data_IF_945439691622
#
_entry.id   IF_945439691622
#
_cell.length_a   1.000
_cell.length_b   1.000
_cell.length_c   1.000
_cell.angle_alpha   90.00
_cell.angle_beta   90.00
_cell.angle_gamma   90.00
#
_symmetry.space_group_name_H-M   'P 1'
#
loop_
_entity.id
_entity.type
_entity.pdbx_description
1 polymer ?
#
# COMPACT_ATOMS: atom_id res chain seq x y z
N UNK A 1 13.63 -8.45 -28.14
CA UNK A 1 12.23 -8.66 -28.39
C UNK A 1 11.93 -7.13 -28.47
N UNK A 2 10.98 -6.89 -29.33
CA UNK A 2 10.01 -6.16 -29.96
C UNK A 2 9.13 -5.89 -28.99
N UNK A 3 9.16 -4.75 -27.85
CA UNK A 3 7.82 -4.31 -26.76
C UNK A 3 7.01 -3.87 -28.00
N UNK A 4 5.78 -4.94 -27.90
CA UNK A 4 4.82 -5.06 -29.09
C UNK A 4 3.65 -4.19 -28.50
N UNK A 5 2.83 -3.07 -29.16
CA UNK A 5 1.67 -2.62 -29.15
C UNK A 5 1.26 -2.29 -28.60
N UNK A 6 0.31 -1.07 -28.93
CA UNK A 6 -0.39 -0.22 -27.64
C UNK A 6 -1.43 -1.05 -26.94
N UNK A 7 -1.29 -0.90 -25.27
CA UNK A 7 -1.63 -1.33 -24.40
C UNK A 7 -3.22 -1.68 -24.92
N UNK A 8 -3.97 -2.86 -24.62
CA UNK A 8 -5.57 -2.82 -24.88
C UNK A 8 -5.92 -2.42 -23.69
N UNK A 9 -7.29 -1.97 -23.94
CA UNK A 9 -7.67 -1.50 -22.71
C UNK A 9 -8.19 -2.19 -21.65
N UNK A 10 -8.60 -3.92 -22.24
CA UNK A 10 -8.55 -4.86 -21.32
C UNK A 10 -7.49 -5.19 -20.79
N UNK A 11 -6.45 -5.25 -20.88
CA UNK A 11 -5.35 -5.63 -20.20
C UNK A 11 -4.70 -4.60 -18.94
N UNK A 12 -5.00 -3.57 -19.66
CA UNK A 12 -4.73 -2.24 -18.55
C UNK A 12 -5.71 -2.47 -17.22
N UNK A 13 -7.07 -2.75 -17.35
CA UNK A 13 -8.32 -3.13 -16.53
C UNK A 13 -7.97 -3.92 -15.97
N UNK A 14 -8.05 -5.47 -16.67
CA UNK A 14 -7.99 -6.51 -15.69
C UNK A 14 -6.00 -6.09 -14.78
N UNK A 15 -5.01 -5.93 -15.17
CA UNK A 15 -4.29 -5.54 -14.28
C UNK A 15 -4.28 -4.74 -12.76
N UNK A 16 -5.07 -3.56 -13.48
CA UNK A 16 -5.38 -2.59 -12.59
C UNK A 16 -6.24 -3.20 -11.45
N UNK A 17 -7.49 -3.74 -11.67
CA UNK A 17 -8.38 -4.12 -10.94
C UNK A 17 -7.68 -5.53 -10.20
N UNK A 18 -6.92 -6.22 -10.41
CA UNK A 18 -6.00 -7.40 -9.96
C UNK A 18 -4.87 -6.98 -8.87
N UNK A 19 -4.75 -5.60 -9.04
CA UNK A 19 -3.61 -4.89 -8.07
C UNK A 19 -4.13 -4.11 -6.94
N UNK A 20 -5.26 -3.91 -7.25
CA UNK A 20 -6.06 -3.17 -6.20
C UNK A 20 -7.39 -4.10 -5.04
N UNK A 21 -7.45 -5.46 -5.93
CA UNK A 21 -7.94 -6.27 -4.70
C UNK A 21 -7.74 -6.47 -3.14
N UNK A 22 -6.08 -6.47 -2.93
CA UNK A 22 -5.30 -6.53 -1.60
C UNK A 22 -6.17 -5.45 -0.53
N UNK A 23 -5.96 -4.03 -1.14
CA UNK A 23 -6.39 -2.83 -0.59
C UNK A 23 -8.03 -2.93 -0.33
N UNK A 24 -8.87 -3.33 -0.95
CA UNK A 24 -10.06 -3.30 -1.44
C UNK A 24 -10.51 -4.45 -0.17
N UNK A 25 -9.87 -5.22 -0.23
CA UNK A 25 -10.11 -6.92 0.71
C UNK A 25 -9.81 -6.50 1.98
N UNK A 26 -8.53 -5.51 1.84
CA UNK A 26 -8.70 -5.09 3.64
C UNK A 26 -9.21 -4.13 4.42
N UNK A 27 -10.17 -3.45 3.77
CA UNK A 27 -10.94 -2.26 3.93
C UNK A 27 -12.50 -2.78 4.04
N UNK A 28 -13.27 -3.55 3.10
CA UNK A 28 -14.29 -4.06 2.97
C UNK A 28 -14.98 -4.50 4.02
N UNK A 29 -14.35 -5.30 4.55
CA UNK A 29 -15.40 -5.88 6.16
C UNK A 29 -14.96 -5.43 7.08
N UNK A 30 -14.26 -4.04 7.46
CA UNK A 30 -13.91 -3.26 8.51
C UNK A 30 -15.99 -2.56 8.73
N UNK A 31 -17.20 -2.53 7.99
CA UNK A 31 -18.04 -2.25 8.78
C UNK A 31 -18.46 -3.24 9.43
N UNK A 32 -18.19 -3.94 8.71
CA UNK A 32 -19.00 -5.60 9.75
C UNK A 32 -18.27 -5.75 10.82
N UNK A 33 -17.29 -5.39 11.16
CA UNK A 33 -16.07 -5.80 12.43
C UNK A 33 -16.83 -6.19 14.27
N UNK A 34 -18.45 -5.45 14.10
CA UNK A 34 -19.27 -5.48 15.09
C UNK A 34 -20.10 -6.71 14.84
N UNK A 35 -20.71 -6.87 13.80
CA UNK A 35 -21.27 -8.54 13.58
C UNK A 35 -20.64 -9.11 13.29
N UNK A 36 -19.29 -9.45 13.31
CA UNK A 36 -18.19 -10.60 12.92
C UNK A 36 -17.94 -10.82 14.85
N UNK A 37 -17.53 -9.50 15.22
CA UNK A 37 -17.24 -9.86 16.92
C UNK A 37 -18.59 -10.01 17.58
N UNK A 38 -19.77 -10.12 17.36
CA UNK A 38 -21.24 -10.42 17.89
C UNK A 38 -20.74 -12.29 17.76
N UNK A 39 -20.90 -12.70 16.43
CA UNK A 39 -20.97 -13.99 15.75
C UNK A 39 -19.55 -15.03 16.61
N UNK A 40 -18.84 -14.56 16.59
CA UNK A 40 -17.64 -15.56 17.52
C UNK A 40 -17.30 -14.95 18.47
N UNK A 41 -18.15 -14.28 19.84
CA UNK A 41 -17.72 -13.54 21.24
C UNK A 41 -17.22 -13.36 21.04
N UNK A 42 -16.58 -12.27 20.34
CA UNK A 42 -14.98 -11.61 20.82
C UNK A 42 -15.17 -10.25 20.49
N UNK A 43 -14.07 -9.62 21.14
CA UNK A 43 -14.27 -8.19 21.07
C UNK A 43 -13.59 -7.21 19.47
N UNK A 44 -13.79 -6.36 19.77
CA UNK A 44 -14.17 -5.51 18.66
C UNK A 44 -11.88 -5.13 18.32
N UNK A 45 -11.69 -5.43 19.34
CA UNK A 45 -9.84 -5.61 18.97
C UNK A 45 -9.61 -6.99 18.50
N UNK A 46 -10.02 -7.61 18.60
CA UNK A 46 -9.63 -9.37 18.34
C UNK A 46 -9.93 -9.68 16.71
N UNK A 47 -10.97 -9.12 16.38
CA UNK A 47 -11.74 -9.07 14.73
C UNK A 47 -10.66 -8.04 14.51
N UNK A 48 -10.21 -6.52 14.89
CA UNK A 48 -9.24 -6.04 14.33
C UNK A 48 -8.02 -6.33 13.77
N UNK A 49 -7.37 -7.47 14.81
CA UNK A 49 -5.91 -8.26 14.68
C UNK A 49 -6.08 -9.53 13.43
N UNK A 50 -7.35 -9.44 12.81
CA UNK A 50 -7.59 -10.09 11.48
C UNK A 50 -6.97 -9.04 10.20
N UNK A 51 -7.32 -7.78 10.66
CA UNK A 51 -6.30 -7.06 9.55
C UNK A 51 -5.21 -6.69 9.44
N UNK A 52 -4.25 -6.90 11.18
CA UNK A 52 -3.07 -7.26 11.35
C UNK A 52 -2.42 -8.32 10.54
N UNK A 53 -3.04 -9.43 10.41
CA UNK A 53 -2.55 -10.97 10.32
C UNK A 53 -2.24 -10.78 8.87
N UNK A 54 -3.88 -10.82 8.22
CA UNK A 54 -3.42 -10.22 6.68
C UNK A 54 -2.58 -8.88 6.05
N UNK A 55 -2.41 -7.97 6.39
CA UNK A 55 -1.70 -7.22 6.41
C UNK A 55 -0.02 -7.33 6.84
N UNK A 56 0.46 -8.24 7.73
CA UNK A 56 1.47 -8.80 7.70
C UNK A 56 1.86 -9.98 6.90
N UNK A 57 1.25 -10.59 6.88
CA UNK A 57 1.16 -11.69 5.20
C UNK A 57 1.36 -11.12 4.49
N UNK A 58 0.80 -10.03 3.96
CA UNK A 58 0.75 -8.99 2.54
C UNK A 58 1.94 -8.50 2.63
N UNK A 59 2.61 -7.94 3.63
CA UNK A 59 3.79 -7.45 3.78
C UNK A 59 5.03 -8.26 3.57
N UNK A 60 4.99 -9.47 4.03
CA UNK A 60 6.27 -9.99 4.00
C UNK A 60 6.51 -11.14 2.75
N UNK A 61 5.46 -11.35 2.44
CA UNK A 61 4.89 -11.80 1.10
C UNK A 61 5.23 -11.60 -0.33
N UNK A 62 5.01 -9.82 -0.26
CA UNK A 62 5.85 -8.74 -1.08
C UNK A 62 7.17 -8.67 -1.23
N UNK A 63 8.26 -9.59 -0.43
CA UNK A 63 9.31 -9.18 -0.69
C UNK A 63 9.56 -10.40 -1.88
N UNK A 64 9.11 -11.69 -1.29
CA UNK A 64 9.59 -12.85 -2.23
C UNK A 64 8.83 -13.15 -3.36
N UNK A 65 7.10 -12.51 -3.53
CA UNK A 65 6.41 -12.61 -4.48
C UNK A 65 7.09 -12.22 -6.49
N UNK A 66 7.68 -11.37 -6.40
CA UNK A 66 8.24 -10.93 -7.24
C UNK A 66 9.23 -11.96 -7.65
N UNK A 67 10.09 -12.24 -6.74
CA UNK A 67 11.53 -13.45 -7.29
C UNK A 67 10.66 -14.62 -7.65
N UNK A 68 9.05 -15.07 -7.00
CA UNK A 68 8.82 -16.28 -7.04
C UNK A 68 7.94 -16.06 -8.90
N UNK A 69 7.38 -15.04 -9.13
CA UNK A 69 6.66 -14.41 -10.42
C UNK A 69 8.25 -14.62 -11.91
N UNK A 70 9.62 -14.17 -10.79
CA UNK A 70 11.02 -14.57 -11.93
C UNK A 70 10.87 -15.76 -12.44
N UNK A 71 10.84 -16.28 -11.22
CA UNK A 71 11.35 -17.91 -11.63
C UNK A 71 10.15 -18.76 -12.50
N UNK A 72 8.91 -18.79 -11.83
CA UNK A 72 7.72 -19.05 -12.36
C UNK A 72 6.65 -18.98 -13.39
N UNK A 73 7.43 -17.52 -13.23
CA UNK A 73 6.55 -16.98 -14.48
C UNK A 73 5.49 -16.03 -13.88
N UNK A 74 5.05 -14.98 -14.75
CA UNK A 74 4.37 -14.02 -14.16
C UNK A 74 2.39 -14.27 -14.07
N UNK A 75 2.27 -14.84 -15.37
CA UNK A 75 1.05 -15.14 -15.71
C UNK A 75 0.29 -16.59 -14.86
N UNK A 76 1.41 -17.69 -14.70
CA UNK A 76 1.14 -18.77 -13.67
C UNK A 76 1.00 -18.40 -12.07
N UNK A 77 1.97 -16.98 -11.67
CA UNK A 77 2.08 -16.76 -9.82
C UNK A 77 0.52 -15.76 -9.89
N UNK A 78 0.53 -15.28 -10.54
CA UNK A 78 -0.90 -13.99 -10.70
C UNK A 78 -2.04 -14.59 -10.75
N UNK A 79 -2.37 -15.98 -11.62
CA UNK A 79 -3.47 -16.47 -11.40
C UNK A 79 -3.70 -18.02 -10.72
N UNK A 80 -2.28 -18.22 -9.91
CA UNK A 80 -2.54 -18.96 -8.45
C UNK A 80 -2.82 -18.12 -7.68
N UNK A 81 -2.10 -17.51 -7.27
CA UNK A 81 -2.46 -16.25 -6.24
C UNK A 81 -3.94 -15.44 -6.04
N UNK A 82 -4.55 -15.46 -7.39
CA UNK A 82 -5.93 -15.20 -7.50
C UNK A 82 -6.87 -16.26 -7.16
N UNK A 83 -6.22 -17.65 -7.60
CA UNK A 83 -6.79 -18.61 -7.29
C UNK A 83 -7.35 -18.80 -5.80
N UNK A 84 -6.00 -18.31 -5.14
CA UNK A 84 -5.98 -18.86 -3.88
C UNK A 84 -6.59 -17.72 -2.79
N UNK A 85 -6.49 -16.73 -3.10
CA UNK A 85 -7.02 -15.57 -2.80
C UNK A 85 -8.92 -16.15 -2.71
N UNK A 86 -9.32 -15.94 -3.78
CA UNK A 86 -10.73 -16.88 -3.73
C UNK A 86 -11.46 -18.17 -2.86
N UNK A 87 -10.27 -19.15 -2.53
CA UNK A 87 -10.12 -20.04 -2.13
C UNK A 87 -10.38 -19.55 -0.76
N UNK A 88 -9.36 -18.94 -0.51
CA UNK A 88 -9.28 -18.31 1.51
C UNK A 88 -10.81 -17.20 1.68
N UNK A 89 -11.26 -16.72 0.29
CA UNK A 89 -12.78 -15.95 0.61
C UNK A 89 -13.83 -17.01 0.83
N UNK A 90 -13.48 -17.89 0.27
CA UNK A 90 -14.81 -19.08 0.44
C UNK A 90 -14.45 -19.92 2.12
N UNK A 91 -13.24 -20.23 2.35
CA UNK A 91 -13.12 -20.39 3.32
C UNK A 91 -13.06 -19.47 4.45
N UNK A 92 -13.18 -18.09 4.36
CA UNK A 92 -13.67 -17.31 5.36
C UNK A 92 -15.76 -17.78 6.20
N UNK A 93 -16.56 -18.27 4.74
CA UNK A 93 -17.60 -18.24 4.56
C UNK A 93 -17.83 -19.66 5.81
N UNK A 94 -16.84 -20.60 5.80
CA UNK A 94 -16.97 -22.03 6.31
C UNK A 94 -15.95 -21.87 7.97
N UNK A 95 -15.59 -20.88 7.97
CA UNK A 95 -14.88 -20.38 9.76
C UNK A 95 -15.62 -20.53 10.57
N UNK A 96 -15.39 -21.82 11.11
CA UNK A 96 -16.24 -22.22 12.44
C UNK A 96 -15.64 -21.76 13.45
N UNK A 97 -14.44 -20.99 13.81
CA UNK A 97 -13.81 -20.76 14.65
C UNK A 97 -12.92 -19.08 14.21
N UNK A 98 -12.74 -17.66 15.60
CA UNK A 98 -11.88 -17.05 14.85
C UNK A 98 -10.48 -17.44 14.85
N UNK A 99 -10.10 -18.58 15.60
CA UNK A 99 -8.52 -18.47 15.01
C UNK A 99 -8.54 -19.41 13.56
N UNK A 100 -9.76 -20.27 13.33
CA UNK A 100 -9.83 -20.18 11.37
C UNK A 100 -9.83 -19.18 10.48
N UNK A 101 -10.84 -18.33 10.96
CA UNK A 101 -10.93 -17.02 10.50
C UNK A 101 -9.10 -16.47 10.11
N UNK A 102 -8.59 -16.27 11.33
CA UNK A 102 -7.56 -15.91 11.43
C UNK A 102 -6.75 -16.87 10.05
N UNK A 103 -6.38 -17.94 10.45
CA UNK A 103 -5.65 -18.46 9.46
C UNK A 103 -5.98 -18.29 8.02
N UNK A 104 -7.04 -17.88 7.47
CA UNK A 104 -7.67 -17.76 6.42
C UNK A 104 -7.24 -16.54 6.16
N UNK A 105 -7.74 -15.36 6.22
CA UNK A 105 -6.78 -13.95 7.04
C UNK A 105 -5.35 -14.17 6.62
N UNK A 106 -4.60 -14.79 6.87
CA UNK A 106 -3.37 -14.71 6.97
C UNK A 106 -3.11 -15.17 5.11
N UNK A 107 -3.61 -16.25 5.29
CA UNK A 107 -3.55 -17.13 3.52
C UNK A 107 -3.96 -15.99 2.26
N UNK A 108 -5.12 -15.59 3.11
CA UNK A 108 -5.81 -14.13 2.09
C UNK A 108 -4.46 -13.33 1.91
N UNK A 109 -4.13 -12.71 2.98
CA UNK A 109 -2.77 -11.44 2.83
C UNK A 109 -1.69 -12.32 2.22
N UNK A 110 -1.22 -13.25 1.95
CA UNK A 110 -0.43 -13.84 0.81
C UNK A 110 -0.47 -13.68 -0.05
N UNK A 111 -1.77 -14.32 -0.69
CA UNK A 111 -2.35 -14.39 -2.03
C UNK A 111 -2.56 -13.22 -2.35
N UNK A 112 -3.00 -12.13 -1.56
CA UNK A 112 -3.23 -10.38 -2.00
C UNK A 112 -1.96 -9.89 -2.99
N UNK A 113 -0.38 -9.67 -2.58
CA UNK A 113 0.66 -9.77 -2.39
C UNK A 113 1.03 -9.76 -4.06
N UNK A 114 0.65 -10.57 -4.40
CA UNK A 114 0.82 -10.99 -5.90
C UNK A 114 0.79 -9.85 -7.27
N UNK A 115 -1.05 -8.89 -6.53
CA UNK A 115 -1.20 -8.18 -7.22
C UNK A 115 -0.72 -6.88 -7.55
N UNK A 116 -0.21 -5.99 -6.83
CA UNK A 116 0.62 -5.09 -6.93
C UNK A 116 2.30 -4.87 -7.54
N UNK A 117 2.85 -6.17 -7.02
CA UNK A 117 4.23 -6.35 -7.27
C UNK A 117 3.86 -7.38 -9.05
N UNK A 118 3.09 -8.34 -9.10
CA UNK A 118 3.49 -8.80 -10.40
C UNK A 118 3.05 -8.26 -11.47
N UNK A 119 1.76 -7.53 -11.07
CA UNK A 119 1.36 -6.88 -12.30
C UNK A 119 1.86 -5.22 -12.64
N UNK A 120 2.83 -5.04 -12.01
CA UNK A 120 3.71 -3.42 -12.23
C UNK A 120 4.75 -4.34 -13.39
N UNK A 121 5.21 -5.64 -12.60
CA UNK A 121 5.97 -7.16 -13.23
C UNK A 121 5.67 -6.67 -14.98
N UNK A 122 4.54 -7.45 -14.66
CA UNK A 122 3.87 -7.07 -16.36
C UNK A 122 3.85 -6.00 -16.86
N UNK A 123 4.08 -5.28 -16.81
CA UNK A 123 3.55 -3.76 -17.28
C UNK A 123 4.82 -3.28 -17.85
N UNK A 124 6.13 -3.21 -17.19
CA UNK A 124 7.32 -3.02 -17.22
C UNK A 124 8.47 -4.02 -18.31
N UNK A 125 7.48 -5.65 -18.28
CA UNK A 125 7.80 -6.49 -19.73
C UNK A 125 7.68 -6.06 -20.75
N UNK A 126 5.83 -5.99 -21.01
CA UNK A 126 5.59 -5.71 -22.55
C UNK A 126 5.61 -4.36 -22.53
N UNK A 127 5.57 -3.34 -21.64
CA UNK A 127 5.49 -1.91 -22.23
C UNK A 127 6.21 -1.22 -21.84
N UNK A 128 7.14 0.35 -22.76
CA UNK A 128 7.91 0.96 -22.30
C UNK A 128 6.96 2.14 -22.86
N UNK A 129 7.87 3.45 -22.36
CA UNK A 129 7.65 4.80 -22.42
C UNK A 129 6.46 5.18 -21.90
N UNK A 130 5.48 5.95 -23.12
CA UNK A 130 4.31 6.73 -22.72
C UNK A 130 3.08 5.24 -22.78
N UNK A 131 3.04 4.48 -23.32
CA UNK A 131 2.07 3.02 -23.11
C UNK A 131 2.46 2.74 -21.58
N UNK A 132 3.25 2.46 -21.43
CA UNK A 132 3.49 1.74 -19.81
C UNK A 132 2.98 2.91 -18.72
N UNK A 133 3.41 4.18 -18.89
CA UNK A 133 3.36 5.18 -17.87
C UNK A 133 1.63 5.07 -17.52
N UNK A 134 1.13 5.46 -19.18
CA UNK A 134 -0.56 5.50 -19.02
C UNK A 134 -0.91 4.17 -18.19
N UNK A 135 -0.52 3.04 -17.99
CA UNK A 135 -1.59 1.85 -17.65
C UNK A 135 -0.84 1.74 -16.13
N UNK A 136 0.20 2.61 -16.17
CA UNK A 136 0.95 2.66 -14.26
C UNK A 136 0.09 3.54 -13.98
N UNK A 137 0.12 4.68 -14.50
CA UNK A 137 -1.09 5.62 -13.96
C UNK A 137 -2.99 4.94 -13.93
N UNK A 138 -3.13 4.41 -14.51
CA UNK A 138 -4.15 3.42 -14.34
C UNK A 138 -4.91 3.05 -13.25
N UNK A 139 -3.27 2.04 -12.93
CA UNK A 139 -3.09 1.40 -11.67
C UNK A 139 -3.26 2.00 -10.44
N UNK A 140 -2.44 3.11 -10.66
CA UNK A 140 -2.63 4.03 -9.69
C UNK A 140 -3.35 3.91 -9.19
N UNK A 141 -4.79 4.88 -9.90
CA UNK A 141 -6.08 5.40 -9.62
C UNK A 141 -6.88 4.77 -8.94
N UNK A 142 -6.80 3.26 -9.62
CA UNK A 142 -7.69 2.03 -8.93
C UNK A 142 -7.18 1.74 -7.89
N UNK A 143 -5.76 1.84 -7.21
CA UNK A 143 -5.14 0.82 -6.39
C UNK A 143 -5.14 2.64 -5.04
N UNK A 144 -5.07 3.20 -5.39
CA UNK A 144 -6.09 4.62 -4.90
C UNK A 144 -7.50 5.00 -4.36
N UNK A 145 -7.74 4.25 -5.49
CA UNK A 145 -9.66 4.38 -5.16
C UNK A 145 -10.28 3.34 -4.38
N UNK A 146 -10.00 2.23 -4.29
CA UNK A 146 -10.21 0.92 -3.79
C UNK A 146 -10.26 0.59 -2.13
N UNK A 147 -9.30 1.40 -1.39
CA UNK A 147 -9.48 1.65 0.05
C UNK A 147 -10.89 2.53 0.74
N UNK A 148 -11.14 3.52 -0.32
CA UNK A 148 -12.51 4.67 -0.43
C UNK A 148 -13.56 3.41 -0.64
N UNK A 149 -13.60 2.89 -1.55
CA UNK A 149 -14.85 2.29 -2.03
C UNK A 149 -15.17 0.95 -1.45
N UNK A 150 -14.34 0.57 -1.06
CA UNK A 150 -14.27 -0.60 -0.13
C UNK A 150 -14.92 -0.66 1.09
N UNK A 151 -14.74 0.20 1.77
CA UNK A 151 -15.69 0.50 3.16
C UNK A 151 -17.63 0.46 2.78
N UNK A 152 -17.40 1.28 1.97
CA UNK A 152 -19.04 1.61 1.27
C UNK A 152 -19.32 0.93 0.54
N UNK A 153 -18.73 -0.12 -0.38
CA UNK A 153 -19.51 -1.33 -0.92
C UNK A 153 -19.52 -2.11 0.40
N UNK A 154 -18.72 -2.89 1.15
CA UNK A 154 -18.88 -3.35 2.32
C UNK A 154 -19.51 -3.20 3.46
N UNK A 155 -20.37 -1.95 3.51
CA UNK A 155 -21.31 -1.64 4.60
C UNK A 155 -22.73 -2.10 3.91
N UNK A 156 -22.84 -1.69 2.27
CA UNK A 156 -23.79 -1.58 2.00
C UNK A 156 -24.62 -3.55 2.22
N UNK A 157 -23.20 -4.32 1.70
CA UNK A 157 -23.37 -5.78 1.69
C UNK A 157 -23.83 -6.31 3.01
N UNK A 158 -22.99 -5.54 4.58
CA UNK A 158 -23.26 -5.77 5.68
C UNK A 158 -24.81 -5.61 6.10
N UNK A 159 -25.35 -4.74 5.52
CA UNK A 159 -26.62 -4.19 5.89
C UNK A 159 -27.50 -4.82 5.12
N UNK A 160 -27.81 -5.56 3.88
CA UNK A 160 -28.67 -5.90 3.18
C UNK A 160 -28.22 -7.33 3.22
N UNK A 161 -27.53 -7.88 3.22
CA UNK A 161 -27.48 -9.41 3.29
C UNK A 161 -26.50 -9.79 4.07
N UNK A 162 -25.75 -9.21 4.88
CA UNK A 162 -24.81 -9.99 6.26
C UNK A 162 -23.57 -9.71 6.21
N UNK A 163 -22.20 -9.47 6.90
CA UNK A 163 -21.38 -9.78 6.77
C UNK A 163 -20.37 -10.78 5.57
N UNK A 164 -21.26 -12.00 5.68
CA UNK A 164 -20.80 -12.94 4.87
C UNK A 164 -20.33 -12.73 3.22
N UNK A 165 -21.86 -11.91 2.99
CA UNK A 165 -21.84 -11.32 2.01
C UNK A 165 -20.45 -10.99 1.01
N UNK A 166 -19.67 -10.42 1.62
CA UNK A 166 -18.52 -9.71 1.79
C UNK A 166 -17.58 -10.27 0.77
N UNK A 167 -17.33 -11.55 1.66
CA UNK A 167 -16.38 -12.66 1.35
C UNK A 167 -16.80 -13.53 -0.11
N UNK A 168 -18.06 -13.53 0.09
CA UNK A 168 -18.75 -14.12 -1.48
C UNK A 168 -18.41 -13.41 -2.52
N UNK A 169 -18.40 -11.96 -2.54
CA UNK A 169 -18.23 -11.15 -3.34
C UNK A 169 -16.61 -10.91 -3.80
N UNK A 170 -15.90 -11.39 -2.66
CA UNK A 170 -14.51 -11.16 -3.05
C UNK A 170 -14.08 -12.68 -3.56
N UNK A 171 -14.51 -13.77 -3.42
CA UNK A 171 -14.46 -14.96 -3.82
C UNK A 171 -15.03 -15.13 -5.29
N UNK A 172 -16.20 -14.30 -5.67
CA UNK A 172 -16.50 -14.08 -7.28
C UNK A 172 -15.68 -13.16 -7.51
N UNK A 173 -15.43 -12.16 -7.40
CA UNK A 173 -14.02 -11.26 -7.75
C UNK A 173 -12.99 -11.64 -8.30
N UNK A 174 -12.61 -12.66 -6.96
CA UNK A 174 -11.06 -12.77 -6.94
C UNK A 174 -11.03 -14.29 -8.26
N UNK A 175 -12.22 -14.97 -7.76
CA UNK A 175 -12.25 -16.18 -9.10
C UNK A 175 -12.14 -15.41 -10.57
N UNK A 176 -13.42 -14.93 -10.88
CA UNK A 176 -13.17 -13.95 -12.07
C UNK A 176 -11.51 -13.09 -12.64
N UNK A 177 -11.16 -12.84 -11.69
CA UNK A 177 -9.26 -12.54 -11.91
C UNK A 177 -8.47 -13.24 -12.17
N UNK A 178 -8.54 -14.82 -11.51
CA UNK A 178 -7.71 -15.73 -11.99
C UNK A 178 -8.16 -15.99 -13.07
N UNK A 179 -9.70 -16.71 -13.30
CA UNK A 179 -10.11 -16.86 -14.77
C UNK A 179 -9.71 -15.58 -16.22
N UNK A 180 -9.61 -14.80 -15.92
CA UNK A 180 -9.15 -13.86 -16.62
C UNK A 180 -7.20 -13.81 -16.71
N UNK A 181 -6.89 -13.69 -15.88
CA UNK A 181 -5.70 -13.85 -15.53
C UNK A 181 -4.98 -15.35 -16.33
N UNK A 182 -5.60 -16.07 -16.30
CA UNK A 182 -5.41 -17.45 -16.25
C UNK A 182 -5.91 -17.32 -18.33
N UNK A 183 -6.88 -17.05 -18.80
CA UNK A 183 -7.01 -17.10 -20.06
C UNK A 183 -6.62 -15.97 -20.80
N UNK A 184 -6.62 -14.91 -20.48
CA UNK A 184 -6.67 -13.60 -21.30
C UNK A 184 -5.47 -13.05 -21.50
N UNK A 185 -4.44 -13.46 -20.28
CA UNK A 185 -3.34 -12.82 -19.95
C UNK A 185 -1.79 -13.59 -20.90
N UNK A 186 -1.48 -12.61 -21.75
CA UNK A 186 -0.23 -13.39 -22.15
C UNK A 186 1.22 -13.52 -21.56
N UNK A 187 2.03 -15.18 -21.39
CA UNK A 187 2.73 -14.94 -20.21
C UNK A 187 4.21 -13.72 -20.91
N UNK A 188 4.58 -12.85 -20.17
CA UNK A 188 5.22 -11.55 -20.18
C UNK A 188 6.83 -12.16 -20.25
N UNK A 189 6.93 -13.06 -19.53
CA UNK A 189 8.49 -13.58 -18.63
C UNK A 189 8.72 -14.98 -19.91
N UNK A 190 9.25 -15.16 -20.57
CA UNK A 190 10.10 -15.85 -21.08
C UNK A 190 10.20 -17.37 -21.06
N UNK A 191 10.68 -18.45 -20.70
CA UNK A 191 10.83 -19.57 -20.12
C UNK A 191 12.95 -19.33 -20.09
N UNK A 192 13.56 -18.87 -20.99
CA UNK A 192 14.85 -18.47 -21.41
C UNK A 192 15.23 -17.72 -20.50
N UNK A 193 14.26 -16.51 -19.78
CA UNK A 193 14.64 -15.81 -18.94
C UNK A 193 14.19 -15.90 -17.57
N UNK A 194 13.70 -17.02 -17.62
CA UNK A 194 13.31 -17.17 -16.10
C UNK A 194 14.23 -17.63 -15.28
N UNK A 195 14.76 -17.03 -13.91
CA UNK A 195 15.72 -17.31 -12.71
C UNK A 195 15.33 -18.44 -11.69
N UNK A 196 16.13 -19.20 -11.00
CA UNK A 196 15.80 -20.18 -10.34
C UNK A 196 15.55 -19.12 -9.11
N UNK A 197 14.43 -19.78 -8.23
CA UNK A 197 13.95 -19.76 -7.22
C UNK A 197 14.71 -19.38 -5.84
N UNK A 198 15.39 -18.27 -5.86
CA UNK A 198 16.27 -18.14 -4.23
C UNK A 198 15.95 -17.13 -3.61
N UNK A 199 15.13 -17.76 -2.48
CA UNK A 199 14.37 -16.68 -1.58
C UNK A 199 15.62 -16.17 -0.52
N UNK A 200 16.11 -17.36 0.09
CA UNK A 200 17.47 -16.32 1.10
C UNK A 200 18.38 -15.24 0.06
N UNK A 201 19.04 -15.86 -1.34
CA UNK A 201 20.02 -14.94 -1.95
C UNK A 201 19.35 -13.34 -2.11
N UNK A 202 17.38 -13.30 -2.25
CA UNK A 202 16.32 -12.17 -2.72
C UNK A 202 16.57 -11.64 -1.52
N UNK A 203 16.49 -12.16 -0.02
CA UNK A 203 16.41 -11.56 1.30
C UNK A 203 17.64 -10.88 2.01
N UNK A 204 18.97 -11.74 1.18
CA UNK A 204 20.16 -10.69 1.47
C UNK A 204 20.48 -9.52 1.14
N UNK A 205 19.97 -9.49 -0.42
CA UNK A 205 19.96 -8.27 -1.08
C UNK A 205 19.34 -7.24 -0.52
N UNK A 206 18.15 -7.18 -0.24
CA UNK A 206 17.25 -6.13 0.17
C UNK A 206 17.70 -6.12 1.91
N UNK A 207 19.01 -6.65 2.70
CA UNK A 207 19.71 -6.36 3.72
C UNK A 207 20.98 -5.31 3.08
N UNK A 208 21.55 -5.40 1.70
CA UNK A 208 22.23 -4.54 1.32
C UNK A 208 21.99 -3.28 1.21
N UNK A 209 20.66 -3.09 0.52
CA UNK A 209 19.90 -1.93 0.07
C UNK A 209 19.41 -0.78 1.47
N UNK A 210 19.52 -1.94 2.63
CA UNK A 210 18.90 -1.27 4.02
C UNK A 210 20.31 -0.65 4.62
N UNK A 211 21.32 -0.83 3.95
CA UNK A 211 22.47 -0.50 4.90
C UNK A 211 23.00 1.06 4.07
N UNK A 212 22.19 1.47 3.15
CA UNK A 212 22.27 2.70 2.74
C UNK A 212 21.64 3.80 3.61
N UNK A 213 22.32 4.63 4.55
CA UNK A 213 21.02 5.27 5.75
C UNK A 213 20.31 6.23 4.94
N UNK A 214 20.56 6.90 3.96
CA UNK A 214 19.59 7.85 2.91
C UNK A 214 18.71 7.25 2.60
N UNK A 215 18.75 6.22 2.26
CA UNK A 215 17.40 5.37 1.79
C UNK A 215 16.60 4.62 2.97
N UNK A 216 17.08 3.62 3.61
CA UNK A 216 16.46 3.42 4.81
C UNK A 216 16.19 4.76 5.78
N UNK A 217 16.16 5.53 6.40
CA UNK A 217 15.39 6.88 7.00
C UNK A 217 14.44 7.51 5.54
N UNK A 218 14.67 7.04 4.26
CA UNK A 218 13.82 7.90 3.76
C UNK A 218 12.53 7.20 3.37
N UNK A 219 12.93 5.70 3.52
CA UNK A 219 11.36 4.76 3.62
C UNK A 219 11.10 4.43 4.76
N UNK A 220 11.73 4.56 6.17
CA UNK A 220 10.84 4.18 7.28
C UNK A 220 10.06 5.82 7.05
N UNK A 221 10.78 7.15 6.88
CA UNK A 221 10.12 8.09 6.72
C UNK A 221 8.80 8.23 6.08
N UNK A 222 8.69 7.60 5.17
CA UNK A 222 7.43 7.34 3.69
C UNK A 222 6.46 6.37 4.71
N UNK A 223 7.28 5.22 5.09
CA UNK A 223 6.10 4.25 6.30
C UNK A 223 5.59 5.37 7.20
N UNK A 224 5.94 5.92 8.10
CA UNK A 224 5.41 6.74 9.17
C UNK A 224 4.43 7.87 8.40
N UNK A 225 4.94 8.89 7.36
CA UNK A 225 3.54 9.55 6.79
C UNK A 225 2.82 8.57 6.42
N UNK A 226 2.61 7.48 5.82
CA UNK A 226 1.89 6.54 5.78
C UNK A 226 1.13 6.13 6.80
N UNK A 227 1.99 6.04 7.89
CA UNK A 227 1.20 5.69 9.51
C UNK A 227 -0.04 6.41 9.60
N UNK A 228 0.61 7.87 9.65
CA UNK A 228 -0.14 8.84 10.14
C UNK A 228 -1.45 9.02 9.45
N UNK A 229 -1.26 8.55 7.99
CA UNK A 229 -2.67 8.38 7.14
C UNK A 229 -3.96 7.18 7.16
N UNK A 230 -2.89 6.02 7.65
CA UNK A 230 -3.50 5.00 7.34
C UNK A 230 -4.66 4.30 8.94
N UNK A 231 -3.76 5.40 9.86
CA UNK A 231 -4.72 5.22 11.42
C UNK A 231 -6.23 5.21 11.51
N UNK A 232 -6.75 6.22 10.84
CA UNK A 232 -8.09 6.27 10.02
C UNK A 232 -8.60 5.14 9.46
N UNK A 233 -8.00 4.73 8.57
CA UNK A 233 -8.36 3.81 7.35
C UNK A 233 -8.60 2.29 8.37
N UNK A 234 -7.45 1.98 9.09
CA UNK A 234 -7.35 0.70 10.03
C UNK A 234 -8.36 1.08 11.33
N UNK A 235 -8.74 2.17 11.55
CA UNK A 235 -9.26 2.54 12.74
C UNK A 235 -11.33 2.85 12.46
N UNK A 236 -11.12 2.59 11.25
CA UNK A 236 -12.49 3.38 10.41
C UNK A 236 -13.77 2.60 11.19
N UNK A 237 -13.60 1.65 11.53
CA UNK A 237 -15.04 1.08 12.21
C UNK A 237 -15.21 1.74 13.99
N UNK A 238 -14.28 1.83 14.67
CA UNK A 238 -14.41 2.59 15.64
C UNK A 238 -14.82 4.42 15.50
N UNK A 239 -13.66 4.90 14.53
CA UNK A 239 -13.80 5.92 14.31
C UNK A 239 -15.21 6.58 13.80
N UNK A 240 -15.59 6.07 13.11
CA UNK A 240 -17.48 5.57 11.81
C UNK A 240 -18.33 5.47 13.22
N UNK A 241 -18.46 4.88 13.73
CA UNK A 241 -19.42 3.84 14.80
C UNK A 241 -19.39 5.19 16.04
N UNK A 242 -18.12 4.85 16.86
CA UNK A 242 -17.85 5.28 17.83
C UNK A 242 -17.56 6.77 18.44
N UNK A 243 -16.50 7.70 17.55
CA UNK A 243 -16.06 9.16 17.51
C UNK A 243 -17.12 9.80 16.49
N UNK A 244 -17.58 9.39 15.06
CA UNK A 244 -18.42 10.22 15.04
C UNK A 244 -20.09 9.78 14.71
N UNK A 245 -20.39 8.57 15.48
CA UNK A 245 -21.88 8.41 15.58
C UNK A 245 -22.85 7.90 15.01
N UNK A 246 -22.13 7.60 13.55
CA UNK A 246 -22.80 7.45 12.41
C UNK A 246 -22.91 5.91 11.82
N UNK A 247 -23.80 5.52 11.34
CA UNK A 247 -24.17 4.41 11.11
C UNK A 247 -23.08 3.48 9.92
N UNK A 248 -23.56 2.38 9.67
CA UNK A 248 -22.22 0.89 8.73
C UNK A 248 -22.57 1.37 7.59
N UNK A 249 -23.61 2.40 7.49
CA UNK A 249 -23.96 2.56 5.61
C UNK A 249 -23.95 3.51 5.17
N UNK A 250 -22.81 4.45 6.28
CA UNK A 250 -22.20 6.05 6.23
C UNK A 250 -20.92 6.16 6.67
N UNK A 251 -20.20 5.00 5.95
CA UNK A 251 -18.49 4.83 5.82
C UNK A 251 -18.07 5.97 4.90
N UNK A 252 -19.04 6.63 4.38
CA UNK A 252 -18.66 7.31 3.02
C UNK A 252 -18.39 9.20 3.79
N UNK A 253 -18.81 9.25 4.74
CA UNK A 253 -18.92 10.78 5.09
C UNK A 253 -17.31 10.78 5.82
N UNK A 254 -16.64 9.65 6.08
CA UNK A 254 -15.03 9.11 6.38
C UNK A 254 -14.38 9.48 5.07
N UNK A 255 -14.89 8.24 4.39
CA UNK A 255 -13.49 7.80 2.68
C UNK A 255 -13.51 8.65 2.02
N UNK A 256 -14.90 9.09 1.60
CA UNK A 256 -14.95 10.46 0.59
C UNK A 256 -14.13 11.57 0.61
N UNK A 257 -14.33 12.41 1.65
CA UNK A 257 -13.43 13.71 1.99
C UNK A 257 -11.87 12.86 1.86
N UNK A 258 -11.53 11.93 2.48
CA UNK A 258 -9.90 11.67 2.35
C UNK A 258 -9.71 11.00 0.89
N UNK A 259 -10.47 10.43 0.15
CA UNK A 259 -9.88 10.33 -0.89
C UNK A 259 -9.54 11.43 -1.93
N UNK A 260 -11.15 12.52 -1.79
CA UNK A 260 -10.85 14.01 -2.66
C UNK A 260 -9.66 14.69 -1.88
N UNK A 261 -9.29 14.31 -1.37
CA UNK A 261 -8.24 15.29 -0.08
C UNK A 261 -6.49 15.04 -0.90
N UNK A 262 -6.71 13.26 -1.10
CA UNK A 262 -5.62 12.79 -1.55
C UNK A 262 -5.40 13.02 -2.60
N UNK A 263 -6.53 12.87 -3.61
CA UNK A 263 -6.35 13.15 -5.30
C UNK A 263 -6.01 14.84 -5.37
N UNK A 264 -6.36 15.49 -4.62
CA UNK A 264 -5.88 16.99 -4.88
C UNK A 264 -4.56 17.12 -4.03
N UNK A 265 -4.35 16.75 -2.96
CA UNK A 265 -2.94 16.67 -2.58
C UNK A 265 -2.01 16.09 -3.55
N UNK A 266 -2.28 14.97 -4.31
CA UNK A 266 -1.44 14.00 -5.59
C UNK A 266 -1.49 15.06 -6.91
N UNK A 267 -2.14 15.75 -7.23
CA UNK A 267 -2.22 16.90 -8.27
C UNK A 267 -1.56 17.90 -7.71
N UNK A 268 -1.63 18.40 -6.83
CA UNK A 268 -0.59 19.19 -6.29
C UNK A 268 0.95 19.25 -6.03
N UNK A 269 1.13 17.72 -6.06
CA UNK A 269 3.01 17.60 -6.00
C UNK A 269 3.29 18.41 -7.19
N UNK A 270 3.05 18.10 -8.01
CA UNK A 270 3.42 18.28 -9.66
C UNK A 270 3.70 19.98 -9.42
N UNK A 271 2.89 20.74 -8.93
CA UNK A 271 3.34 22.26 -8.77
C UNK A 271 3.09 22.57 -7.87
N UNK A 272 3.55 22.36 -6.61
CA UNK A 272 4.26 22.38 -5.45
C UNK A 272 6.16 22.50 -5.84
N UNK A 273 6.01 21.03 -5.96
CA UNK A 273 7.63 20.62 -6.72
C UNK A 273 8.19 21.64 -7.37
N UNK A 274 7.49 22.18 -8.62
CA UNK A 274 7.61 23.00 -9.36
C UNK A 274 8.34 24.26 -8.39
N UNK A 275 7.19 24.86 -7.84
CA UNK A 275 7.10 26.35 -7.10
C UNK A 275 8.49 26.35 -6.13
N UNK A 276 8.61 25.23 -5.25
CA UNK A 276 9.27 25.24 -4.20
C UNK A 276 10.54 24.41 -4.08
N UNK A 277 10.78 23.70 -5.13
CA UNK A 277 11.84 22.24 -5.04
C UNK A 277 11.74 21.10 -4.14
N UNK A 278 12.48 20.14 -4.32
CA UNK A 278 11.90 18.84 -3.66
C UNK A 278 13.00 18.86 -2.24
N UNK A 279 13.28 19.51 -1.78
CA UNK A 279 13.82 19.78 -0.45
C UNK A 279 12.37 20.61 0.67
N UNK A 280 12.57 21.66 -0.13
CA UNK A 280 11.52 22.73 0.56
C UNK A 280 10.00 21.83 0.47
N UNK A 281 9.80 21.32 -0.11
CA UNK A 281 8.12 20.34 -0.39
C UNK A 281 8.28 19.64 0.44
N UNK A 282 9.05 18.60 1.09
CA UNK A 282 9.32 17.33 1.46
C UNK A 282 9.36 18.14 3.73
N UNK A 283 10.58 19.22 3.82
CA UNK A 283 10.34 19.77 5.02
C UNK A 283 9.10 20.32 5.36
N UNK A 284 8.40 21.07 4.31
CA UNK A 284 7.30 22.05 4.62
C UNK A 284 6.24 21.45 4.59
N UNK A 285 5.91 20.26 3.74
CA UNK A 285 4.54 19.08 3.70
C UNK A 285 4.78 18.94 5.06
N UNK A 286 5.89 18.32 5.22
CA UNK A 286 6.14 17.07 6.37
C UNK A 286 5.98 18.20 8.01
N UNK A 287 6.08 19.28 7.64
CA UNK A 287 6.08 19.83 8.84
C UNK A 287 4.37 20.61 8.82
N UNK A 288 3.78 20.89 8.06
CA UNK A 288 2.51 20.99 7.80
C UNK A 288 1.29 20.01 8.06
N UNK A 289 2.01 18.39 7.68
CA UNK A 289 1.74 16.74 8.63
C UNK A 289 1.22 17.34 9.97
N UNK A 290 2.40 17.73 10.81
CA UNK A 290 2.68 18.00 11.75
C UNK A 290 2.28 18.78 12.55
N UNK A 291 1.70 19.52 11.91
CA UNK A 291 0.90 20.88 12.62
C UNK A 291 -0.64 20.41 12.35
N UNK A 292 -1.14 19.76 11.53
CA UNK A 292 -2.42 19.45 11.00
C UNK A 292 -2.67 18.14 11.97
N UNK A 293 -1.83 17.39 12.07
CA UNK A 293 -1.56 16.69 13.69
C UNK A 293 -2.51 17.12 14.86
N UNK A 294 -1.23 17.91 15.49
CA UNK A 294 -1.18 19.12 16.11
C UNK A 294 -2.45 20.09 16.74
N UNK A 295 -3.11 20.40 15.45
CA UNK A 295 -4.62 20.86 15.74
C UNK A 295 -5.40 19.99 15.90
N UNK A 296 -5.54 18.71 15.57
CA UNK A 296 -6.49 17.68 15.77
C UNK A 296 -5.93 17.60 17.52
N UNK A 297 -5.07 17.27 17.73
CA UNK A 297 -5.14 17.34 19.08
C UNK A 297 -5.30 17.83 19.95
N UNK A 298 -5.23 19.20 19.76
CA UNK A 298 -6.14 20.37 20.71
C UNK A 298 -7.67 21.15 19.97
N UNK A 299 -8.67 20.37 18.98
CA UNK A 299 -9.36 20.82 18.34
C UNK A 299 -10.05 19.34 19.50
N UNK A 300 -9.69 18.62 19.23
CA UNK A 300 -10.61 17.45 19.62
C UNK A 300 -10.66 17.03 20.92
N UNK A 301 -10.17 17.38 21.32
CA UNK A 301 -10.46 17.53 23.16
C UNK A 301 -11.61 18.55 23.33
N UNK A 302 -11.86 19.71 23.06
CA UNK A 302 -13.00 20.06 22.87
C UNK A 302 -14.12 20.04 22.24
N UNK A 303 -15.25 21.24 22.56
CA UNK A 303 -16.53 21.11 21.57
C UNK A 303 -16.54 20.57 20.12
N UNK A 304 -15.76 20.99 19.35
CA UNK A 304 -15.04 20.30 17.97
C UNK A 304 -14.79 19.00 18.13
N UNK A 305 -14.94 17.78 18.77
CA UNK A 305 -14.73 16.69 18.51
C UNK A 305 -16.16 15.92 18.51
N UNK A 306 -16.75 16.61 17.31
CA UNK A 306 -18.12 15.85 16.95
C UNK A 306 -18.19 15.72 15.12
N UNK A 307 -19.01 15.40 14.50
CA UNK A 307 -19.15 14.92 13.30
C UNK A 307 -19.75 16.72 12.58
N UNK A 308 -19.44 17.39 11.50
CA UNK A 308 -18.20 16.75 10.65
C UNK A 308 -16.91 17.33 11.16
N UNK A 309 -16.65 18.33 12.03
CA UNK A 309 -15.52 18.90 12.26
C UNK A 309 -14.38 17.74 12.49
N UNK A 310 -14.29 16.79 13.54
CA UNK A 310 -13.09 16.04 13.39
C UNK A 310 -13.51 15.66 12.37
N UNK A 311 -13.38 16.01 11.42
CA UNK A 311 -12.90 15.37 9.84
C UNK A 311 -11.71 16.29 9.11
N UNK A 312 -11.60 17.28 9.99
CA UNK A 312 -10.99 18.32 9.09
C UNK A 312 -9.04 17.99 9.56
N UNK A 313 -8.74 18.02 10.45
CA UNK A 313 -7.53 17.23 10.65
C UNK A 313 -7.39 15.55 9.87
N UNK A 314 -7.49 14.47 10.09
CA UNK A 314 -7.21 14.11 8.55
C UNK A 314 -7.34 13.77 7.12
N UNK A 315 -8.48 14.77 7.11
CA UNK A 315 -8.70 15.34 5.72
C UNK A 315 -7.68 16.43 5.40
N UNK A 316 -7.14 17.33 6.06
CA UNK A 316 -5.78 18.05 6.00
C UNK A 316 -4.29 17.08 5.69
N UNK A 317 -4.14 16.39 7.06
CA UNK A 317 -3.17 15.67 7.06
C UNK A 317 -3.22 14.60 5.77
N UNK A 318 -4.08 14.24 5.44
CA UNK A 318 -4.30 13.68 4.14
C UNK A 318 -3.83 14.17 2.67
N UNK A 319 -4.10 15.46 2.54
CA UNK A 319 -3.90 16.10 1.49
C UNK A 319 -2.20 16.24 1.60
N UNK A 320 -1.85 16.77 2.49
CA UNK A 320 -0.44 17.10 2.56
C UNK A 320 0.45 15.82 2.41
N UNK A 321 0.00 14.69 2.81
CA UNK A 321 0.52 13.34 3.08
C UNK A 321 0.61 12.58 1.64
N UNK A 322 -0.55 13.09 0.57
CA UNK A 322 -0.59 12.68 -0.77
C UNK A 322 0.43 13.76 -1.50
N UNK A 323 1.08 14.39 -1.08
CA UNK A 323 1.41 16.13 -2.20
C UNK A 323 2.64 15.53 -1.99
N UNK A 324 3.27 15.36 -0.29
CA UNK A 324 4.76 14.93 -0.20
C UNK A 324 5.25 13.78 -0.96
N UNK A 325 4.29 12.75 -0.88
CA UNK A 325 5.21 11.09 -0.72
C UNK A 325 5.27 10.55 -2.07
N UNK A 326 5.05 11.53 -3.47
CA UNK A 326 5.26 11.12 -4.48
C UNK A 326 6.61 11.04 -4.42
N UNK A 327 6.80 12.81 -4.40
CA UNK A 327 8.28 13.65 -4.37
C UNK A 327 9.24 12.56 -3.55
N UNK A 328 8.92 11.99 -2.31
CA UNK A 328 9.93 11.12 -1.56
C UNK A 328 10.14 9.74 -2.04
N UNK A 329 8.98 9.42 -2.69
CA UNK A 329 9.18 7.63 -3.62
C UNK A 329 10.27 8.01 -4.21
N UNK A 330 10.19 9.08 -5.55
CA UNK A 330 11.12 9.27 -6.32
C UNK A 330 12.43 9.50 -6.03
N UNK A 331 12.67 10.47 -4.68
CA UNK A 331 13.75 10.45 -4.01
C UNK A 331 14.73 9.12 -3.81
N UNK A 332 13.72 8.48 -2.91
CA UNK A 332 13.89 7.12 -2.38
C UNK A 332 14.90 6.06 -3.29
N UNK A 333 14.05 6.36 -4.68
CA UNK A 333 14.15 5.27 -5.44
C UNK A 333 15.87 5.73 -6.15
N UNK A 334 15.52 6.84 -6.62
CA UNK A 334 17.07 7.84 -7.31
C UNK A 334 18.30 6.85 -6.83
N UNK A 335 18.50 6.79 -5.43
CA UNK A 335 19.46 6.15 -4.84
C UNK A 335 19.93 4.49 -5.27
N UNK A 336 19.25 3.81 -6.32
CA UNK A 336 19.53 2.83 -6.64
C UNK A 336 19.05 2.50 -8.14
N UNK A 337 19.30 3.54 -8.91
CA UNK A 337 19.42 3.79 -10.80
C UNK A 337 19.12 2.52 -10.99
N UNK A 338 19.41 1.24 -10.97
CA UNK A 338 19.65 0.08 -11.87
C UNK A 338 18.98 -1.21 -10.57
N UNK A 339 18.77 -1.23 -9.36
CA UNK A 339 17.50 -1.78 -8.77
C UNK A 339 16.52 -1.34 -8.20
N UNK A 340 15.94 0.32 -8.99
CA UNK A 340 14.57 0.50 -8.90
C UNK A 340 13.73 -0.72 -8.17
N UNK A 341 13.60 -1.70 -8.78
CA UNK A 341 12.36 -2.73 -8.19
C UNK A 341 12.80 -3.26 -7.03
N UNK A 342 14.01 -3.88 -6.81
CA UNK A 342 14.30 -3.91 -5.30
C UNK A 342 14.00 -2.81 -4.00
N UNK A 343 14.35 -1.14 -4.44
CA UNK A 343 13.67 -0.69 -3.74
C UNK A 343 12.81 -0.32 -3.34
N UNK A 344 11.88 -0.59 -4.52
CA UNK A 344 9.87 -0.52 -4.56
C UNK A 344 9.95 -1.27 -3.52
N UNK A 345 10.25 -2.53 -3.58
CA UNK A 345 9.87 -3.75 -2.87
C UNK A 345 10.11 -3.81 -1.71
N UNK A 346 11.02 -2.99 -0.59
CA UNK A 346 11.54 -2.80 0.25
C UNK A 346 10.56 -1.72 0.98
N UNK A 347 10.30 -0.64 -0.14
CA UNK A 347 9.65 0.91 0.23
C UNK A 347 7.91 0.36 0.73
N UNK A 348 7.41 -0.70 -0.18
CA UNK A 348 6.55 -0.99 -0.31
C UNK A 348 5.93 -2.24 0.93
N UNK A 349 6.78 -3.03 1.52
CA UNK A 349 6.70 -4.08 2.66
C UNK A 349 6.87 -2.35 3.87
N UNK A 350 7.90 -1.87 4.25
CA UNK A 350 7.81 -0.73 4.99
C UNK A 350 6.28 0.14 5.04
N UNK A 351 6.26 0.19 4.14
CA UNK A 351 4.48 1.00 3.79
C UNK A 351 3.11 -0.19 4.52
N UNK A 352 3.18 -1.09 4.19
CA UNK A 352 2.06 -1.99 4.49
C UNK A 352 2.36 -2.51 5.74
N UNK A 353 3.59 -2.80 6.01
CA UNK A 353 3.88 -2.79 7.51
C UNK A 353 3.77 -1.77 8.85
N UNK A 354 3.68 -0.33 8.09
CA UNK A 354 2.85 0.27 8.91
C UNK A 354 1.32 0.62 8.81
N UNK A 355 0.81 -0.35 7.80
CA UNK A 355 -0.52 -0.07 7.91
C UNK A 355 -0.88 -1.55 9.25
N UNK A 356 0.03 -2.49 8.92
CA UNK A 356 -0.36 -3.93 9.66
C UNK A 356 -0.25 -3.23 11.27
N UNK A 357 1.27 -2.52 11.20
CA UNK A 357 1.68 -2.03 13.06
C UNK A 357 0.29 -1.17 13.64
N UNK A 358 -0.29 -0.23 12.51
CA UNK A 358 -0.91 0.60 12.82
C UNK A 358 -2.26 -0.45 13.51
N UNK A 359 -2.69 -1.32 12.24
CA UNK A 359 -3.73 -2.04 13.05
C UNK A 359 -3.57 -3.32 14.02
N UNK A 360 -2.47 -3.23 13.93
CA UNK A 360 -2.02 -4.44 15.31
C UNK A 360 -1.78 -3.84 16.60
N UNK A 361 -1.10 -2.15 16.87
CA UNK A 361 -0.28 -1.94 18.30
C UNK A 361 -1.00 -0.70 18.65
N UNK A 362 -1.61 0.17 17.45
CA UNK A 362 -2.17 1.51 17.57
C UNK A 362 -3.34 1.46 17.59
N UNK A 363 -4.32 1.14 17.02
CA UNK A 363 -5.82 0.83 17.04
C UNK A 363 -6.26 0.08 18.88
N UNK A 364 -6.03 -0.45 18.91
CA UNK A 364 -6.01 -1.25 20.59
C UNK A 364 -5.90 0.34 21.45
N UNK A 365 -5.26 1.16 21.05
CA UNK A 365 -4.78 2.40 22.19
C UNK A 365 -5.55 3.62 22.07
N UNK A 366 -5.81 3.63 20.63
CA UNK A 366 -6.47 5.21 20.23
C UNK A 366 -8.23 4.79 20.37
N UNK A 367 -8.37 3.88 20.80
CA UNK A 367 -10.14 3.72 20.37
C UNK A 367 -10.75 4.57 20.91
N UNK A 368 -12.28 4.99 20.80
CA UNK A 368 -13.42 5.69 21.18
C UNK A 368 -12.87 7.31 21.60
N UNK A 369 -11.44 7.88 21.07
CA UNK A 369 -11.44 8.57 21.32
C UNK A 369 -10.66 10.08 19.92
N UNK A 370 -11.36 10.95 19.11
CA UNK A 370 -11.07 11.19 18.24
C UNK A 370 -8.84 12.22 19.00
N UNK A 371 -8.86 12.68 19.37
CA UNK A 371 -7.83 13.10 20.10
C UNK A 371 -6.53 11.77 19.51
N UNK A 372 -6.69 10.80 20.07
CA UNK A 372 -6.07 9.79 20.15
C UNK A 372 -5.22 9.64 18.87
N UNK A 373 -5.95 9.81 17.89
CA UNK A 373 -5.84 9.34 16.48
C UNK A 373 -5.28 10.55 15.84
N UNK A 374 -5.01 11.82 16.41
CA UNK A 374 -4.41 12.97 15.83
C UNK A 374 -3.01 12.77 16.49
N UNK A 375 -2.94 12.49 17.84
CA UNK A 375 -1.86 12.53 18.17
C UNK A 375 -0.91 11.13 17.49
N UNK A 376 -1.05 10.29 16.99
CA UNK A 376 -0.51 9.20 16.25
C UNK A 376 -0.05 9.93 14.89
N UNK A 377 -0.83 11.23 14.13
CA UNK A 377 -0.54 11.39 13.37
C UNK A 377 0.41 13.09 13.71
N UNK A 378 0.06 13.52 14.34
CA UNK A 378 1.53 14.28 15.02
C UNK A 378 3.07 13.31 15.30
N UNK A 379 2.62 12.44 16.20
CA UNK A 379 3.99 11.60 16.54
C UNK A 379 4.41 11.38 14.59
N UNK A 380 4.08 10.71 14.16
CA UNK A 380 4.11 10.30 12.75
C UNK A 380 5.32 11.46 12.03
N UNK A 381 4.23 12.80 11.83
CA UNK A 381 4.79 13.84 11.61
C UNK A 381 6.29 13.86 11.77
N UNK A 382 5.81 14.26 13.46
CA UNK A 382 7.46 14.58 14.08
C UNK A 382 8.72 13.53 14.00
N UNK A 383 8.46 12.10 13.75
CA UNK A 383 9.25 11.18 13.64
C UNK A 383 9.77 11.06 12.21
N UNK A 384 9.23 11.44 11.02
CA UNK A 384 9.32 11.32 9.34
C UNK A 384 10.34 12.63 9.49
N UNK A 385 9.98 14.05 9.97
CA UNK A 385 10.79 14.63 9.65
C UNK A 385 11.83 14.74 10.51
N UNK A 386 12.45 14.28 11.83
CA UNK A 386 13.86 13.84 12.81
C UNK A 386 14.44 12.60 11.33
N UNK A 387 13.72 11.73 10.50
CA UNK A 387 14.46 10.82 9.39
C UNK A 387 14.38 11.65 8.25
N UNK A 388 14.07 12.74 8.16
CA UNK A 388 14.28 13.49 6.47
C UNK A 388 15.27 14.45 7.15
N UNK A 389 16.02 15.10 8.25
CA UNK A 389 16.84 15.66 8.65
C UNK A 389 18.19 14.53 8.58
N UNK A 390 18.33 13.33 8.94
CA UNK A 390 18.98 11.62 8.57
C UNK A 390 18.69 12.37 7.00
N UNK A 391 18.31 12.32 6.50
CA UNK A 391 18.05 11.91 4.93
C UNK A 391 19.01 13.41 4.53
N UNK A 392 18.63 14.21 4.73
CA UNK A 392 19.37 15.32 4.64
C UNK A 392 20.97 15.44 4.37
N UNK A 393 20.99 14.80 5.82
CA UNK A 393 22.59 14.86 5.96
C UNK A 393 23.60 13.56 5.55
N UNK A 394 23.07 12.37 5.06
CA UNK A 394 23.72 11.47 4.17
C UNK A 394 23.66 11.36 2.36
N UNK A 395 22.47 12.05 2.65
CA UNK A 395 22.10 12.31 1.00
C UNK A 395 23.19 12.16 -0.21
N UNK A 396 23.87 13.48 0.28
CA UNK A 396 25.05 13.29 -1.25
C UNK A 396 26.31 12.64 -0.75
N UNK A 397 26.35 12.11 0.00
CA UNK A 397 27.40 10.94 0.30
C UNK A 397 27.16 9.47 -0.59
N UNK A 398 25.60 9.30 -0.52
CA UNK A 398 24.52 8.08 -0.79
C UNK A 398 24.74 8.33 -2.82
N UNK A 399 24.43 9.85 -3.18
CA UNK A 399 24.03 9.79 -4.38
C UNK A 399 25.59 10.31 -5.49
N UNK A 400 26.61 10.37 -4.61
CA UNK A 400 27.90 10.22 -5.08
C UNK A 400 28.65 8.36 -5.03
N UNK A 401 28.09 7.89 -4.16
CA UNK A 401 28.52 6.40 -3.99
C UNK A 401 27.41 5.61 -5.58
N UNK A 402 26.21 6.05 -5.31
CA UNK A 402 25.31 5.51 -6.79
C UNK A 402 25.96 5.80 -8.15
N UNK A 403 26.68 7.13 -8.44
CA UNK A 403 27.10 7.94 -9.50
C UNK A 403 28.65 7.09 -9.65
N UNK A 404 29.59 6.98 -8.79
CA UNK A 404 30.50 6.22 -8.85
C UNK A 404 30.50 4.95 -8.78
N UNK A 405 29.20 3.76 -9.03
CA UNK A 405 29.16 2.80 -9.06
C UNK A 405 28.59 2.84 -10.92
N UNK A 406 27.82 3.77 -11.26
CA UNK A 406 27.61 3.35 -12.58
C UNK A 406 28.75 3.78 -13.22
N UNK A 407 29.54 4.80 -13.15
CA UNK A 407 31.06 5.15 -13.51
C UNK A 407 31.73 4.12 -13.78
N UNK A 408 31.76 3.02 -12.83
CA UNK A 408 32.67 2.15 -12.49
C UNK A 408 31.96 0.93 -13.68
N UNK A 409 30.98 0.60 -13.62
CA UNK A 409 30.66 -0.14 -14.63
C UNK A 409 30.85 0.45 -16.24
N UNK A 410 30.27 1.65 -16.41
CA UNK A 410 30.51 2.17 -17.67
C UNK A 410 32.30 2.18 -18.34
N UNK A 411 33.07 2.14 -17.03
CA UNK A 411 34.63 1.84 -17.61
C UNK A 411 34.94 0.10 -17.97
N UNK A 412 34.05 -0.76 -17.17
CA UNK A 412 34.06 -2.25 -17.40
C UNK A 412 33.53 -2.58 -18.23
N UNK A 413 32.56 -2.27 -18.95
CA UNK A 413 31.98 -2.61 -20.45
C UNK A 413 32.52 -1.38 -21.23
N UNK A 414 33.32 -0.71 -21.42
CA UNK A 414 34.22 0.15 -22.56
C UNK A 414 35.27 -0.64 -22.68
N UNK A 415 35.95 -0.77 -21.87
CA UNK A 415 37.15 -1.97 -21.83
C UNK A 415 37.43 -3.28 -22.80
N UNK A 416 37.50 -3.30 -24.20
CA UNK A 416 37.56 -4.30 -24.63
C UNK A 416 38.17 -5.34 -24.02
N UNK A 417 38.03 -6.70 -23.94
CA UNK A 417 38.38 -8.09 -23.56
C UNK A 417 39.34 -8.42 -24.62
N UNK A 418 40.55 -7.57 -23.74
CA UNK A 418 42.25 -8.23 -24.93
C UNK A 418 42.22 -9.73 -24.36
N UNK A 419 41.29 -10.76 -25.38
CA UNK A 419 41.75 -11.57 -25.86
C UNK A 419 42.78 -12.05 -25.98
N UNK A 420 43.37 -12.54 -25.56
CA UNK A 420 45.16 -13.15 -25.77
C UNK A 420 44.71 -14.55 -26.26
#
# INVERSE_FOLDING_TARGET
VTKSGRPTTKDAALLAFVSSIGPFAANAYVPAFDEIGQHYGVGLVTVQQTLSIYLAAFACTSLLIGAASDAFGRKAVLALSMTVFAVSSLGLLFADSMEAFFIWRFVMGMAAAAGPVVTQAIVRDRWSGGGAAKIIALIAVIFGLAPALAPVVGGELTVHLGWRSIFIFLAVLSAAMAFCSACVLKESLPSERRVSFRPWATLLRYGEVLKVPAFTSGVVAHGFIFLGLIVYSAGAADFVLNVMGLGVDEFGWLMIPMVVAGMTGSWACSHLLAMFGQNRLLFGGVGFLAASGLFGVVFDHGPFAVFPWVLLAPVVYNFAAAAVRPALNVMNLDYFPKSRGLAASVQQFFQTGAFAVSSALLIPIVLGEAWKYAAVMLGSGLIALVLLLVVRRTRPAALAAAEAEEQAEVELRVKPTKLS
#
